data_IF_442126018665
#
_entry.id   IF_442126018665
#
_cell.length_a   1.000
_cell.length_b   1.000
_cell.length_c   1.000
_cell.angle_alpha   90.00
_cell.angle_beta   90.00
_cell.angle_gamma   90.00
#
_symmetry.space_group_name_H-M   'P 1'
#
loop_
_entity.id
_entity.type
_entity.pdbx_description
1 polymer ?
#
# COMPACT_ATOMS: atom_id res chain seq x y z
N UNK A 1 3.03 -21.01 8.01
CA UNK A 1 2.96 -19.79 7.23
C UNK A 1 4.37 -19.45 6.63
N UNK A 2 4.54 -19.07 5.29
CA UNK A 2 5.21 -18.95 4.41
C UNK A 2 5.31 -17.64 4.01
N UNK A 3 4.27 -16.53 4.61
CA UNK A 3 4.39 -15.26 4.33
C UNK A 3 5.29 -14.27 5.07
N UNK A 4 6.32 -13.84 4.90
CA UNK A 4 7.59 -12.98 5.82
C UNK A 4 6.73 -11.33 6.28
N UNK A 5 7.26 -11.21 7.70
CA UNK A 5 6.96 -9.90 7.90
C UNK A 5 7.57 -8.75 6.57
N UNK A 6 7.27 -7.77 6.29
CA UNK A 6 7.81 -6.35 5.53
C UNK A 6 8.96 -6.32 6.56
N UNK A 7 9.81 -5.85 5.55
CA UNK A 7 10.72 -5.22 6.27
C UNK A 7 10.34 -3.41 6.83
N UNK A 8 10.88 -3.11 8.26
CA UNK A 8 10.63 -1.42 8.48
C UNK A 8 12.01 -1.50 7.49
N UNK A 9 10.89 0.61 7.60
CA UNK A 9 11.96 1.43 6.65
C UNK A 9 13.30 1.54 7.88
N UNK A 10 14.22 1.74 6.66
CA UNK A 10 15.49 1.83 6.83
C UNK A 10 15.68 3.08 8.16
N UNK A 11 15.11 4.43 7.52
CA UNK A 11 15.27 5.46 8.06
C UNK A 11 14.23 6.03 9.32
N UNK A 12 13.78 4.82 9.49
CA UNK A 12 12.75 4.45 10.87
C UNK A 12 13.07 5.52 12.38
N UNK A 13 12.64 6.42 12.39
CA UNK A 13 12.90 7.18 13.70
C UNK A 13 12.23 7.29 14.89
N UNK A 14 12.55 7.83 16.14
CA UNK A 14 11.56 7.97 16.89
C UNK A 14 10.73 6.68 17.49
N UNK A 15 9.49 7.16 18.03
CA UNK A 15 8.09 6.34 18.56
C UNK A 15 8.52 5.04 19.51
N UNK A 16 9.95 5.53 19.67
CA UNK A 16 10.11 4.77 21.02
C UNK A 16 9.56 4.36 21.92
N UNK A 17 8.47 5.71 22.57
CA UNK A 17 7.64 5.17 23.59
C UNK A 17 5.86 4.70 23.17
N UNK A 18 5.53 5.03 21.90
CA UNK A 18 4.95 4.32 20.88
C UNK A 18 4.88 2.50 21.22
N UNK A 19 6.19 2.12 20.65
CA UNK A 19 6.16 1.04 20.79
C UNK A 19 6.46 0.36 22.41
N UNK A 20 7.01 1.09 23.37
CA UNK A 20 6.61 0.70 24.73
C UNK A 20 4.93 0.35 25.03
N UNK A 21 4.35 1.70 24.47
CA UNK A 21 3.02 1.47 25.07
C UNK A 21 2.09 0.37 24.43
N UNK A 22 2.38 0.15 23.20
CA UNK A 22 2.03 -1.04 22.51
C UNK A 22 2.30 -2.28 23.34
N UNK A 23 3.76 -2.85 23.70
CA UNK A 23 4.53 -3.81 24.56
C UNK A 23 3.56 -3.88 25.49
N UNK A 24 3.21 -2.89 26.67
CA UNK A 24 2.78 -2.87 27.57
C UNK A 24 1.36 -2.74 27.56
N UNK A 25 0.63 -2.56 26.71
CA UNK A 25 -1.06 -2.87 26.41
C UNK A 25 -1.82 -4.35 25.94
N UNK A 26 -0.44 -4.90 25.22
CA UNK A 26 -0.38 -6.38 24.44
C UNK A 26 -0.15 -7.29 25.55
N UNK A 27 1.07 -6.87 26.44
CA UNK A 27 1.09 -7.35 27.85
C UNK A 27 -0.23 -7.53 28.55
N UNK A 28 -1.28 -7.17 28.68
CA UNK A 28 -2.68 -7.04 29.36
C UNK A 28 -3.41 -7.22 29.03
N UNK A 29 -3.81 -7.20 27.24
CA UNK A 29 -4.91 -7.27 26.53
C UNK A 29 -4.86 -8.05 25.19
N UNK A 30 -5.09 -8.96 24.72
CA UNK A 30 -4.90 -9.54 23.02
C UNK A 30 -5.06 -8.74 21.81
N UNK A 31 -6.02 -7.36 22.11
CA UNK A 31 -6.25 -6.80 20.90
C UNK A 31 -5.85 -4.83 21.41
N UNK A 32 -5.31 -4.85 19.82
CA UNK A 32 -5.19 -2.65 20.21
C UNK A 32 -4.91 -2.40 18.67
N UNK A 33 -5.57 -0.96 18.26
CA UNK A 33 -5.71 -0.72 17.73
C UNK A 33 -4.80 0.73 17.41
N UNK A 34 -3.88 0.79 16.06
CA UNK A 34 -3.14 1.90 15.75
C UNK A 34 -3.73 2.70 15.29
N UNK A 35 -3.63 3.68 15.94
CA UNK A 35 -4.71 5.09 14.50
C UNK A 35 -3.99 6.11 14.12
N UNK A 36 -4.66 6.83 13.50
CA UNK A 36 -3.86 8.45 13.21
C UNK A 36 -3.90 8.62 11.70
N UNK A 37 -3.47 9.45 11.14
CA UNK A 37 -4.00 9.78 9.76
C UNK A 37 -2.83 8.96 8.40
N UNK A 38 -3.68 9.14 7.56
CA UNK A 38 -2.74 8.42 6.26
C UNK A 38 -1.29 9.13 6.45
N UNK A 39 -0.15 8.07 5.73
CA UNK A 39 0.95 7.85 5.99
C UNK A 39 1.99 8.69 7.36
N UNK A 40 1.27 8.88 8.01
CA UNK A 40 2.36 9.28 9.52
C UNK A 40 2.72 8.10 10.03
N UNK A 41 2.55 6.83 9.45
CA UNK A 41 3.95 5.81 9.56
C UNK A 41 3.21 4.56 10.40
N UNK A 42 1.95 4.50 10.79
CA UNK A 42 1.26 3.64 11.80
C UNK A 42 1.64 2.15 11.28
N UNK A 43 1.74 1.76 10.00
CA UNK A 43 2.28 0.51 9.28
C UNK A 43 4.17 0.04 10.07
N UNK A 44 4.35 1.08 9.51
CA UNK A 44 6.19 1.17 10.64
C UNK A 44 6.17 0.89 11.97
N UNK A 45 5.48 0.96 13.01
CA UNK A 45 5.40 1.27 14.03
C UNK A 45 4.81 -0.04 14.22
N UNK A 46 3.67 -0.77 13.39
CA UNK A 46 3.28 -2.02 13.87
C UNK A 46 4.43 -2.97 13.31
N UNK A 47 5.56 -2.67 12.61
CA UNK A 47 6.57 -3.18 11.54
C UNK A 47 7.93 -3.32 12.73
N UNK A 48 8.24 -2.37 13.19
CA UNK A 48 8.81 -1.54 13.90
C UNK A 48 8.98 -2.43 15.52
N UNK A 49 7.86 -2.40 16.38
CA UNK A 49 7.34 -3.27 17.05
C UNK A 49 7.15 -4.92 17.16
N UNK A 50 7.00 -5.53 16.01
CA UNK A 50 6.83 -6.64 15.71
C UNK A 50 8.82 -7.20 15.56
N UNK A 51 9.74 -6.48 14.75
CA UNK A 51 11.02 -6.43 14.90
C UNK A 51 11.56 -6.82 16.80
N UNK A 52 11.34 -5.57 16.93
CA UNK A 52 11.64 -5.51 18.03
C UNK A 52 11.62 -6.30 19.70
N UNK A 53 10.17 -7.24 19.20
CA UNK A 53 9.68 -7.96 19.81
C UNK A 53 9.66 -9.45 19.63
N UNK A 54 10.39 -9.45 18.35
CA UNK A 54 10.52 -11.05 17.92
C UNK A 54 11.04 -11.93 18.67
N UNK A 55 11.43 -11.70 19.77
CA UNK A 55 11.37 -12.82 20.64
C UNK A 55 10.89 -13.10 21.41
N UNK A 56 9.47 -12.58 21.14
CA UNK A 56 8.58 -12.71 22.20
C UNK A 56 7.83 -13.75 21.91
N UNK A 57 7.49 -13.75 20.39
CA UNK A 57 6.04 -14.16 19.60
C UNK A 57 7.26 -15.68 18.67
N UNK A 58 6.55 -16.85 18.69
CA UNK A 58 7.15 -17.91 18.17
C UNK A 58 6.34 -17.43 16.64
N UNK A 59 5.26 -16.52 16.34
CA UNK A 59 4.98 -16.85 15.00
C UNK A 59 4.33 -15.15 15.04
N UNK A 60 4.69 -14.56 13.68
CA UNK A 60 4.23 -12.91 13.23
C UNK A 60 4.04 -13.31 12.09
N UNK A 61 2.42 -12.83 11.73
CA UNK A 61 1.54 -13.01 10.68
C UNK A 61 1.31 -11.40 10.29
N UNK A 62 2.00 -11.17 9.15
CA UNK A 62 1.57 -9.52 8.35
C UNK A 62 0.18 -9.56 7.54
N UNK A 63 -0.56 -9.30 7.86
CA UNK A 63 -1.96 -9.20 6.72
C UNK A 63 -2.90 -7.95 6.30
N UNK A 64 -2.60 -7.56 5.57
CA UNK A 64 -2.67 -6.68 4.44
C UNK A 64 -4.32 -6.42 4.30
N UNK A 65 -4.99 -5.50 5.21
CA UNK A 65 -6.49 -5.38 4.54
C UNK A 65 -6.77 -5.32 3.14
N UNK A 66 -7.78 -5.86 2.29
CA UNK A 66 -7.91 -5.34 1.14
C UNK A 66 -9.88 -5.08 0.68
N UNK A 67 -9.97 -5.22 2.11
CA UNK A 67 -12.03 -4.58 1.85
C UNK A 67 -12.64 -6.11 2.06
N UNK A 68 -11.80 -7.55 2.62
CA UNK A 68 -12.43 -8.94 3.17
C UNK A 68 -11.63 -9.24 3.81
N UNK A 69 -11.64 -9.75 5.10
CA UNK A 69 -10.30 -10.67 5.77
C UNK A 69 -10.42 -12.05 5.84
N UNK A 70 -12.10 -12.52 5.29
CA UNK A 70 -11.74 -14.27 5.47
C UNK A 70 -11.32 -14.44 3.37
N UNK A 71 -11.21 -13.53 2.40
CA UNK A 71 -10.47 -13.51 1.51
C UNK A 71 -8.85 -13.13 2.22
N UNK A 72 -8.51 -12.22 2.14
CA UNK A 72 -7.25 -11.96 3.26
C UNK A 72 -6.58 -12.99 3.41
N UNK A 73 -7.20 -13.92 4.61
CA UNK A 73 -6.85 -14.86 5.15
C UNK A 73 -6.89 -16.41 4.51
N UNK A 74 -7.87 -16.84 3.64
CA UNK A 74 -7.67 -17.45 2.43
C UNK A 74 -6.13 -17.14 1.00
N UNK A 75 -6.28 -15.58 1.24
CA UNK A 75 -4.48 -15.49 0.08
C UNK A 75 -3.30 -15.72 0.75
N UNK A 76 -3.46 -15.84 2.36
CA UNK A 76 -2.23 -16.13 3.26
C UNK A 76 -1.16 -17.70 2.50
N UNK A 77 -0.16 -18.15 2.95
CA UNK A 77 0.30 -19.07 2.21
C UNK A 77 1.00 -19.93 2.86
N UNK A 78 0.46 -21.05 3.31
CA UNK A 78 0.49 -22.00 4.12
C UNK A 78 1.68 -22.83 3.05
N UNK A 79 2.45 -24.13 3.92
CA UNK A 79 3.17 -25.35 3.47
C UNK A 79 2.20 -26.06 2.82
N UNK A 80 1.15 -26.22 3.03
CA UNK A 80 0.34 -27.46 3.21
C UNK A 80 -0.73 -26.59 1.80
N UNK A 81 -0.50 -26.10 1.58
CA UNK A 81 -1.97 -25.13 0.51
C UNK A 81 -1.40 -25.67 -1.07
N UNK A 82 -2.29 -26.43 -1.48
CA UNK A 82 -2.74 -26.54 -3.49
C UNK A 82 -3.39 -26.08 -4.07
N UNK A 83 -2.94 -26.22 -5.22
CA UNK A 83 -3.43 -25.64 -6.33
C UNK A 83 -4.81 -26.02 -6.27
N UNK A 84 -5.17 -26.63 -6.07
CA UNK A 84 -6.72 -27.36 -6.46
C UNK A 84 -7.28 -26.64 -5.76
N UNK A 85 -7.25 -26.01 -4.27
CA UNK A 85 -7.66 -25.67 -3.23
C UNK A 85 -8.57 -24.58 -3.78
N UNK A 86 -9.72 -24.30 -3.99
CA UNK A 86 -10.82 -23.04 -3.74
C UNK A 86 -10.82 -22.07 -2.74
N UNK A 87 -11.19 -21.26 -2.79
CA UNK A 87 -10.74 -19.83 -1.96
C UNK A 87 -11.71 -20.37 -0.65
N UNK A 88 -12.85 -20.79 -0.79
CA UNK A 88 -13.71 -21.28 0.43
C UNK A 88 -12.75 -22.27 1.70
N UNK A 89 -11.54 -23.38 0.57
CA UNK A 89 -11.10 -24.38 1.88
C UNK A 89 -9.98 -24.13 2.27
N UNK A 90 -9.50 -22.96 1.41
CA UNK A 90 -8.08 -21.82 1.76
C UNK A 90 -8.55 -21.76 3.12
N UNK A 91 -9.32 -20.55 3.02
CA UNK A 91 -10.31 -20.11 4.14
C UNK A 91 -10.19 -21.08 5.22
N UNK A 92 -10.90 -21.91 5.35
CA UNK A 92 -11.17 -23.07 6.08
C UNK A 92 -10.71 -23.59 6.69
N UNK A 93 -9.36 -23.96 5.58
CA UNK A 93 -7.92 -24.72 6.60
C UNK A 93 -7.25 -23.31 7.13
N UNK A 94 -7.05 -22.38 6.67
CA UNK A 94 -5.99 -21.33 7.47
C UNK A 94 -6.64 -20.82 9.20
N UNK A 95 -7.67 -20.70 8.32
CA UNK A 95 -8.35 -20.19 9.73
C UNK A 95 -8.14 -21.29 10.54
N UNK A 96 -8.29 -22.45 10.55
CA UNK A 96 -8.43 -23.56 11.54
C UNK A 96 -6.80 -23.71 11.94
N UNK A 97 -5.84 -23.24 10.88
CA UNK A 97 -4.62 -23.81 12.44
C UNK A 97 -4.83 -21.84 12.52
N UNK A 98 -4.87 -20.72 12.27
CA UNK A 98 -5.37 -19.71 13.02
C UNK A 98 -5.99 -19.85 14.85
N UNK A 99 -6.97 -20.79 15.05
CA UNK A 99 -7.65 -20.46 15.98
C UNK A 99 -6.81 -22.10 17.15
N UNK A 100 -6.19 -21.65 16.75
CA UNK A 100 -4.66 -23.42 17.36
C UNK A 100 -3.57 -22.50 17.88
N UNK A 101 -3.71 -20.94 17.49
CA UNK A 101 -2.62 -19.55 17.94
C UNK A 101 -3.15 -19.33 18.90
N UNK A 102 -1.58 -18.96 19.44
CA UNK A 102 -2.09 -18.53 21.25
C UNK A 102 -1.38 -17.34 21.40
N UNK A 103 -1.28 -16.79 22.63
CA UNK A 103 -0.46 -15.32 22.96
C UNK A 103 0.43 -15.12 22.53
N UNK A 104 1.51 -16.20 22.09
CA UNK A 104 2.98 -16.11 21.57
C UNK A 104 2.59 -16.12 20.25
N UNK A 105 1.52 -15.54 19.77
CA UNK A 105 1.35 -14.95 17.92
C UNK A 105 1.06 -13.84 17.78
N UNK A 106 1.80 -13.10 17.10
CA UNK A 106 1.32 -12.15 17.01
C UNK A 106 0.75 -11.78 15.27
N UNK A 107 -0.48 -11.18 15.10
CA UNK A 107 -1.05 -10.95 13.92
C UNK A 107 -1.18 -9.61 13.42
N UNK A 108 -0.56 -8.73 12.95
CA UNK A 108 -0.71 -7.61 12.37
C UNK A 108 -1.68 -7.45 11.47
N UNK A 109 -3.01 -6.83 11.19
CA UNK A 109 -4.03 -6.64 10.41
C UNK A 109 -3.51 -4.87 10.05
N UNK A 110 -2.93 -5.18 8.90
CA UNK A 110 -2.55 -3.79 8.41
C UNK A 110 -3.38 -3.12 7.50
N UNK A 111 -3.73 -1.75 7.72
CA UNK A 111 -4.73 -1.13 6.62
C UNK A 111 -6.08 -0.92 6.83
N UNK A 112 -6.53 -1.49 7.98
CA UNK A 112 -8.22 -1.58 8.35
C UNK A 112 -8.82 -0.27 8.56
N UNK A 113 -9.18 0.35 7.50
CA UNK A 113 -9.58 1.86 7.16
C UNK A 113 -10.94 1.72 6.95
N UNK A 114 -11.77 0.62 7.56
CA UNK A 114 -13.06 0.20 7.90
C UNK A 114 -13.74 0.41 9.34
N UNK A 115 -14.97 0.91 9.27
CA UNK A 115 -15.45 0.44 10.71
C UNK A 115 -15.72 -0.65 11.38
N UNK A 116 -15.43 -1.46 12.61
CA UNK A 116 -15.84 -3.05 12.81
C UNK A 116 -16.71 -3.25 12.67
N UNK A 117 -17.89 -2.61 12.53
CA UNK A 117 -18.95 -3.24 12.49
C UNK A 117 -19.29 -3.88 10.82
N UNK A 118 -18.50 -3.08 9.69
CA UNK A 118 -18.41 -3.42 8.68
C UNK A 118 -18.04 -4.52 8.02
N UNK A 119 -17.13 -4.90 8.78
CA UNK A 119 -16.15 -6.36 8.41
C UNK A 119 -16.78 -7.20 9.65
N UNK A 120 -17.75 -7.98 9.65
CA UNK A 120 -18.50 -8.96 10.63
C UNK A 120 -17.38 -9.66 11.04
N UNK A 121 -16.31 -10.67 10.55
CA UNK A 121 -15.68 -11.38 10.56
C UNK A 121 -14.19 -10.87 11.16
N UNK A 122 -14.30 -9.58 11.80
CA UNK A 122 -13.61 -9.20 12.97
C UNK A 122 -13.33 -9.75 14.02
N UNK A 123 -15.15 -9.54 14.65
CA UNK A 123 -15.26 -10.13 16.07
C UNK A 123 -14.62 -11.48 16.21
N UNK A 124 -14.84 -12.24 14.73
CA UNK A 124 -14.84 -13.73 14.98
C UNK A 124 -12.99 -13.52 15.28
N UNK A 125 -12.49 -13.41 14.51
CA UNK A 125 -11.14 -13.27 14.74
C UNK A 125 -10.47 -12.72 16.13
N UNK A 126 -11.02 -11.88 16.59
CA UNK A 126 -10.56 -10.99 18.03
C UNK A 126 -11.09 -12.33 19.19
N UNK A 127 -11.83 -13.47 19.16
CA UNK A 127 -11.82 -14.20 19.76
C UNK A 127 -10.99 -15.23 19.87
N UNK A 128 -9.96 -15.07 18.93
CA UNK A 128 -9.24 -16.14 18.61
C UNK A 128 -8.34 -16.09 19.91
N UNK A 129 -7.15 -16.52 20.84
CA UNK A 129 -6.20 -16.33 21.83
C UNK A 129 -4.63 -15.33 21.24
N UNK A 130 -4.40 -15.68 20.00
CA UNK A 130 -3.76 -14.22 19.50
C UNK A 130 -3.64 -13.39 20.10
N UNK A 131 -2.19 -12.02 19.72
CA UNK A 131 -1.98 -10.72 20.04
C UNK A 131 -2.73 -10.47 18.45
N UNK A 132 -3.31 -9.29 18.63
CA UNK A 132 -3.81 -8.17 17.26
C UNK A 132 -3.32 -6.87 17.54
N UNK A 133 -2.74 -6.82 16.44
CA UNK A 133 -2.12 -5.42 16.17
C UNK A 133 -2.85 -5.14 15.04
N UNK A 134 -3.78 -3.40 14.58
CA UNK A 134 -4.59 -3.69 13.99
C UNK A 134 -4.70 -1.88 13.43
N UNK A 135 -4.17 -1.93 12.40
CA UNK A 135 -3.96 -0.40 11.72
C UNK A 135 -4.76 0.37 11.45
N UNK A 136 -5.56 1.41 11.11
CA UNK A 136 -6.39 1.95 10.81
C UNK A 136 -6.21 3.56 10.96
N UNK A 137 -7.16 4.31 10.18
CA UNK A 137 -7.51 5.14 9.72
C UNK A 137 -8.55 6.10 10.81
N UNK A 138 -9.33 4.98 10.99
CA UNK A 138 -10.61 5.08 11.60
C UNK A 138 -10.50 5.87 13.67
N UNK A 139 -11.17 6.38 13.71
CA UNK A 139 -11.24 6.94 15.16
C UNK A 139 -12.32 6.13 16.02
N UNK A 140 -11.53 5.23 16.64
CA UNK A 140 -12.46 3.89 17.32
C UNK A 140 -12.64 4.33 18.60
N UNK A 141 -14.45 4.65 18.71
CA UNK A 141 -15.14 4.82 20.75
C UNK A 141 -14.82 3.46 21.58
N UNK A 142 -14.92 2.60 20.97
CA UNK A 142 -15.35 1.39 21.79
C UNK A 142 -14.00 0.27 21.58
N UNK A 143 -12.80 0.43 21.23
CA UNK A 143 -11.75 -0.38 21.14
C UNK A 143 -10.56 0.60 22.16
N UNK A 144 -9.46 -0.19 22.53
CA UNK A 144 -8.27 0.29 23.15
C UNK A 144 -7.72 0.82 21.59
N UNK A 145 -7.04 1.92 21.98
CA UNK A 145 -6.80 2.55 20.43
C UNK A 145 -5.11 3.01 21.34
N UNK A 146 -3.83 3.49 20.32
CA UNK A 146 -2.52 4.03 20.53
C UNK A 146 -3.04 4.61 19.47
N UNK A 147 -3.08 6.58 19.58
CA UNK A 147 -3.25 7.17 18.47
C UNK A 147 -1.71 7.94 18.00
N UNK A 148 -1.38 7.78 16.84
CA UNK A 148 -0.12 7.64 16.23
C UNK A 148 0.14 9.42 15.46
N UNK A 149 0.69 10.23 16.21
CA UNK A 149 0.41 11.46 16.34
C UNK A 149 1.98 12.34 15.35
N UNK A 150 2.31 13.06 14.88
CA UNK A 150 3.27 13.86 13.94
C UNK A 150 4.11 13.34 14.94
N UNK A 151 5.76 13.25 14.45
CA UNK A 151 6.57 13.59 15.18
C UNK A 151 7.01 15.03 15.54
N UNK A 152 8.05 14.33 16.61
CA UNK A 152 8.57 16.30 16.85
C UNK A 152 9.33 17.24 15.76
N UNK A 153 9.32 18.18 15.39
CA UNK A 153 9.59 19.08 14.41
C UNK A 153 10.82 19.06 14.69
N UNK A 154 11.60 19.91 15.63
CA UNK A 154 12.99 19.93 15.99
C UNK A 154 13.77 18.57 15.92
N UNK A 155 13.15 17.82 16.32
CA UNK A 155 14.14 16.59 16.44
C UNK A 155 14.17 15.77 15.38
N UNK A 156 12.62 15.02 15.83
CA UNK A 156 12.54 13.74 14.88
C UNK A 156 12.27 14.01 13.42
N UNK A 157 11.21 14.73 13.00
CA UNK A 157 11.22 15.57 11.59
C UNK A 157 12.54 16.04 10.70
N UNK A 158 13.62 16.68 11.72
CA UNK A 158 14.63 17.12 11.07
C UNK A 158 15.46 16.18 10.96
N UNK A 159 15.58 14.91 11.87
CA UNK A 159 16.47 14.14 11.50
C UNK A 159 16.23 13.15 10.29
N UNK A 160 14.83 13.01 10.74
CA UNK A 160 14.30 12.23 8.94
C UNK A 160 14.79 12.80 7.90
N UNK A 161 14.63 13.71 8.09
CA UNK A 161 14.63 15.07 6.68
C UNK A 161 16.26 14.94 6.38
N UNK A 162 17.26 15.07 7.34
CA UNK A 162 18.85 15.07 7.49
C UNK A 162 19.07 13.60 7.11
N UNK A 163 18.51 12.28 7.42
CA UNK A 163 18.48 10.91 6.96
C UNK A 163 18.78 10.88 5.72
N UNK A 164 18.16 11.49 4.73
CA UNK A 164 17.22 10.86 3.68
C UNK A 164 17.96 12.06 2.64
N UNK A 165 18.62 13.52 3.33
CA UNK A 165 19.11 14.50 2.29
C UNK A 165 20.08 15.28 2.96
N UNK A 166 21.36 14.69 3.30
CA UNK A 166 22.28 15.33 4.11
C UNK A 166 22.85 16.42 4.41
N UNK A 167 22.87 16.89 2.43
CA UNK A 167 23.42 17.84 2.17
C UNK A 167 22.51 19.01 2.71
N UNK A 168 21.50 19.16 3.27
CA UNK A 168 20.16 19.91 3.78
C UNK A 168 20.69 20.75 5.32
N UNK A 169 21.79 20.03 5.90
CA UNK A 169 22.47 19.86 6.96
C UNK A 169 22.99 21.88 7.00
N UNK A 170 23.30 21.76 5.88
CA UNK A 170 24.06 23.63 5.29
C UNK A 170 23.31 24.62 5.56
N UNK A 171 21.85 24.39 5.62
CA UNK A 171 20.57 25.69 5.47
C UNK A 171 19.34 25.43 6.45
N UNK A 172 19.70 24.82 7.79
CA UNK A 172 18.73 23.94 8.61
C UNK A 172 17.86 25.12 8.95
N UNK A 173 16.95 26.32 8.60
CA UNK A 173 15.85 27.06 8.66
C UNK A 173 15.11 26.98 7.12
N UNK A 174 15.59 26.67 6.01
CA UNK A 174 15.10 26.30 5.11
C UNK A 174 13.97 25.37 5.02
N UNK A 175 15.06 24.15 5.54
CA UNK A 175 14.57 22.81 6.15
C UNK A 175 13.20 22.55 7.22
N UNK A 176 13.33 23.84 8.46
CA UNK A 176 12.66 23.94 9.13
C UNK A 176 11.12 24.43 8.40
N UNK A 177 11.03 25.39 7.19
CA UNK A 177 9.92 25.77 6.72
C UNK A 177 9.59 24.99 5.58
N UNK A 178 10.35 24.16 5.23
CA UNK A 178 9.87 23.16 4.19
C UNK A 178 9.16 21.90 4.90
N UNK A 179 9.18 21.27 6.39
CA UNK A 179 8.65 20.77 7.18
C UNK A 179 7.49 21.58 7.37
N UNK A 180 7.42 22.15 7.66
CA UNK A 180 6.21 23.22 8.20
C UNK A 180 5.30 23.25 6.94
N UNK A 181 5.87 23.69 5.78
CA UNK A 181 5.30 23.85 4.41
C UNK A 181 4.32 22.69 4.52
N UNK A 182 4.74 21.51 4.37
CA UNK A 182 4.16 20.29 4.47
C UNK A 182 3.24 19.84 5.25
N UNK A 183 2.76 20.64 6.69
CA UNK A 183 2.20 20.03 7.29
C UNK A 183 3.00 19.22 8.35
N UNK A 184 4.30 19.19 8.95
CA UNK A 184 4.79 17.96 9.72
C UNK A 184 4.28 16.73 9.58
N UNK A 185 3.98 16.03 7.97
CA UNK A 185 3.19 15.01 7.84
C UNK A 185 4.56 14.25 7.29
N UNK A 186 4.54 13.17 7.83
CA UNK A 186 5.57 12.02 7.83
C UNK A 186 5.87 11.85 6.58
N UNK A 187 5.14 11.29 5.66
CA UNK A 187 5.68 10.94 3.93
C UNK A 187 5.69 12.16 3.17
N UNK A 188 5.13 13.14 3.66
CA UNK A 188 5.65 14.16 2.80
C UNK A 188 6.93 14.60 2.78
N UNK A 189 7.30 14.71 4.36
CA UNK A 189 8.55 14.93 4.66
C UNK A 189 9.78 14.02 4.14
N UNK A 190 9.65 13.27 4.22
CA UNK A 190 10.53 11.78 3.46
C UNK A 190 10.73 12.21 2.42
N UNK A 191 9.60 12.66 0.88
CA UNK A 191 9.47 12.97 0.06
C UNK A 191 10.24 14.11 -0.38
N UNK A 192 9.78 14.81 0.27
CA UNK A 192 10.60 16.68 -0.01
C UNK A 192 12.30 16.53 0.39
N UNK A 193 12.56 15.28 1.07
CA UNK A 193 14.01 15.65 1.63
C UNK A 193 14.73 14.46 0.50
N UNK A 194 13.96 13.31 0.12
CA UNK A 194 14.11 12.62 -1.34
C UNK A 194 14.36 13.46 -2.42
N UNK A 195 13.25 14.14 -2.90
CA UNK A 195 13.40 15.14 -3.59
C UNK A 195 14.91 16.07 -4.18
N UNK A 196 14.58 16.54 -2.67
CA UNK A 196 15.61 17.72 -2.73
C UNK A 196 17.01 17.11 -3.01
N UNK A 197 17.49 15.57 -2.12
CA UNK A 197 18.22 14.80 -2.57
C UNK A 197 18.97 14.37 -3.88
N UNK A 198 18.13 14.06 -4.29
CA UNK A 198 18.18 13.63 -5.99
C UNK A 198 18.03 14.76 -7.03
N UNK A 199 17.27 16.11 -6.36
CA UNK A 199 17.04 17.13 -7.89
C UNK A 199 18.94 17.62 -7.75
N UNK A 200 19.34 17.41 -6.74
CA UNK A 200 20.46 19.03 -6.32
C UNK A 200 20.10 19.95 -6.14
N UNK A 201 18.66 20.45 -6.02
CA UNK A 201 18.44 21.77 -5.66
C UNK A 201 18.51 22.29 -4.69
N UNK A 202 18.30 23.29 -4.06
CA UNK A 202 18.88 23.70 -2.83
C UNK A 202 17.58 23.70 -1.88
N UNK A 203 17.90 24.14 -0.93
CA UNK A 203 16.54 24.06 0.08
C UNK A 203 15.54 24.75 -0.14
N UNK A 204 15.81 26.55 -0.28
CA UNK A 204 15.37 27.70 -0.30
C UNK A 204 14.30 27.72 -1.56
N UNK A 205 14.89 26.90 -2.95
CA UNK A 205 14.42 26.36 -4.23
C UNK A 205 13.05 25.88 -3.78
N UNK A 206 13.68 24.27 -3.24
CA UNK A 206 12.15 23.63 -2.68
C UNK A 206 10.95 24.48 -2.13
N UNK A 207 11.62 24.78 -1.21
CA UNK A 207 10.20 25.76 -0.21
C UNK A 207 9.62 26.63 -1.23
N UNK A 208 10.06 27.57 -1.89
CA UNK A 208 9.37 28.12 -3.07
C UNK A 208 8.90 27.51 -4.32
N UNK A 209 8.78 26.57 -4.48
CA UNK A 209 8.04 26.05 -5.45
C UNK A 209 7.16 25.44 -4.20
N UNK A 210 6.99 24.79 -3.52
CA UNK A 210 6.01 24.58 -2.32
C UNK A 210 5.09 25.60 -1.82
N UNK A 211 5.58 26.32 -1.84
CA UNK A 211 4.39 27.75 -1.42
C UNK A 211 3.82 28.01 -2.80
N UNK A 212 4.56 28.08 -4.06
CA UNK A 212 3.53 28.66 -5.14
C UNK A 212 2.84 27.74 -5.66
N UNK A 213 2.51 26.41 -5.17
CA UNK A 213 1.73 25.59 -5.51
C UNK A 213 0.42 25.37 -4.28
N UNK A 214 0.67 25.96 -3.08
CA UNK A 214 -0.07 25.98 -2.04
C UNK A 214 -1.02 26.65 -2.25
N UNK A 215 -1.18 28.18 -2.68
CA UNK A 215 -1.75 29.25 -3.27
C UNK A 215 -2.63 29.56 -4.41
N UNK A 216 -2.80 28.30 -5.39
CA UNK A 216 -2.86 28.76 -6.46
C UNK A 216 -4.02 28.11 -6.71
N UNK A 217 -4.99 26.91 -6.46
CA UNK A 217 -5.29 26.38 -7.62
C UNK A 217 -6.11 25.60 -6.43
N UNK A 218 -7.94 25.77 -6.85
CA UNK A 218 -9.15 24.94 -5.76
C UNK A 218 -9.53 25.47 -4.14
N UNK A 219 -9.18 26.72 -4.12
CA UNK A 219 -9.92 27.06 -2.94
C UNK A 219 -11.11 27.60 -3.03
N UNK A 220 -11.85 27.64 -4.63
CA UNK A 220 -12.84 28.35 -4.72
C UNK A 220 -14.09 27.13 -5.19
N UNK A 221 -13.82 26.15 -4.91
CA UNK A 221 -14.61 24.53 -4.86
C UNK A 221 -15.14 24.12 -3.19
N UNK A 222 -14.47 24.59 -2.14
CA UNK A 222 -14.11 23.60 -0.78
C UNK A 222 -14.74 24.92 0.11
N UNK A 223 -16.40 25.17 -0.11
CA UNK A 223 -17.19 25.73 1.32
C UNK A 223 -17.21 25.37 2.94
N UNK A 224 -17.03 23.74 2.79
CA UNK A 224 -17.45 22.75 4.00
C UNK A 224 -16.45 21.63 3.91
N UNK A 225 -15.10 21.73 4.56
CA UNK A 225 -14.42 20.35 4.35
C UNK A 225 -14.28 20.20 6.35
N UNK A 226 -14.31 19.35 7.45
CA UNK A 226 -13.81 19.38 8.76
C UNK A 226 -12.34 19.31 8.38
N UNK A 227 -11.50 19.48 9.66
CA UNK A 227 -10.30 19.85 9.74
C UNK A 227 -9.46 18.57 9.21
N UNK A 228 -10.29 17.20 9.27
CA UNK A 228 -9.04 16.11 8.59
C UNK A 228 -9.18 16.27 7.27
N UNK A 229 -10.17 16.70 6.48
CA UNK A 229 -10.53 16.63 4.87
C UNK A 229 -9.35 17.63 4.20
N UNK A 230 -9.48 18.92 5.12
CA UNK A 230 -8.33 19.93 4.29
C UNK A 230 -7.01 19.33 4.96
N UNK A 231 -6.37 19.15 5.76
CA UNK A 231 -5.18 18.37 5.66
C UNK A 231 -5.29 16.93 4.97
N UNK A 232 -6.06 16.34 4.42
CA UNK A 232 -5.67 15.15 3.56
C UNK A 232 -5.87 15.96 2.17
N UNK A 233 -6.41 17.07 1.74
CA UNK A 233 -6.56 17.67 0.38
C UNK A 233 -5.39 18.24 0.67
N UNK A 234 -4.85 19.08 1.37
CA UNK A 234 -3.18 19.59 0.86
C UNK A 234 -2.05 18.45 0.61
N UNK A 235 -2.22 17.12 1.83
CA UNK A 235 -1.00 16.67 1.83
C UNK A 235 -1.05 15.78 0.30
N UNK A 236 -2.31 15.87 0.01
CA UNK A 236 -2.20 15.12 -2.13
C UNK A 236 -1.51 15.96 -2.65
N UNK A 237 -1.85 17.62 -3.05
CA UNK A 237 -1.66 18.74 -3.51
C UNK A 237 -0.28 18.70 -3.15
N UNK A 238 0.75 18.60 -1.97
CA UNK A 238 2.46 18.26 -1.81
C UNK A 238 2.47 17.20 -2.30
N UNK A 239 1.98 16.22 -2.28
CA UNK A 239 2.63 14.52 -2.70
C UNK A 239 2.83 15.03 -4.52
N UNK A 240 1.84 15.30 -5.09
CA UNK A 240 1.45 15.72 -6.34
C UNK A 240 2.51 16.31 -7.11
N UNK A 241 2.63 17.75 -6.74
CA UNK A 241 3.62 18.69 -6.80
C UNK A 241 5.48 17.58 -6.50
N UNK A 242 5.67 17.40 -5.27
CA UNK A 242 6.72 16.90 -5.37
C UNK A 242 7.18 15.58 -6.29
N UNK A 243 5.50 15.10 -6.87
CA UNK A 243 6.02 13.90 -8.04
C UNK A 243 6.68 15.00 -9.39
N UNK A 244 5.78 16.18 -9.47
CA UNK A 244 5.60 16.88 -10.58
C UNK A 244 7.05 17.51 -10.98
N UNK A 245 8.07 18.12 -9.47
CA UNK A 245 9.49 18.70 -9.47
C UNK A 245 10.67 17.23 -10.00
N UNK A 246 10.02 16.11 -10.19
CA UNK A 246 10.99 15.10 -10.53
C UNK A 246 11.39 14.79 -11.63
N UNK A 247 10.91 15.84 -12.30
CA UNK A 247 10.44 15.89 -14.36
C UNK A 247 10.33 14.35 -14.44
N UNK A 248 9.47 13.64 -14.57
CA UNK A 248 9.43 12.43 -14.95
C UNK A 248 9.77 12.20 -16.37
N UNK A 249 10.38 11.39 -16.83
CA UNK A 249 10.38 11.14 -17.98
C UNK A 249 9.25 10.11 -18.90
N UNK A 250 9.14 9.78 -19.99
CA UNK A 250 8.17 8.81 -20.32
C UNK A 250 7.87 8.18 -19.42
N UNK A 251 9.13 6.70 -19.90
CA UNK A 251 9.14 5.81 -19.51
C UNK A 251 8.92 5.19 -17.64
N UNK A 252 9.57 6.47 -17.26
CA UNK A 252 8.87 6.79 -15.73
C UNK A 252 7.85 6.98 -15.50
N UNK A 253 6.95 7.86 -16.30
CA UNK A 253 5.65 7.63 -16.21
C UNK A 253 4.88 6.36 -16.72
N UNK A 254 5.83 5.69 -17.24
CA UNK A 254 4.55 4.12 -17.72
C UNK A 254 5.15 3.87 -16.84
N UNK A 255 6.21 3.42 -16.12
CA UNK A 255 6.35 2.36 -14.95
C UNK A 255 5.50 3.10 -13.93
N UNK A 256 5.51 4.00 -13.55
CA UNK A 256 4.59 4.70 -12.40
C UNK A 256 3.12 4.42 -12.99
N UNK A 257 2.63 4.53 -14.59
CA UNK A 257 1.43 4.11 -14.60
C UNK A 257 0.76 2.27 -14.13
N UNK A 258 1.77 1.82 -14.73
CA UNK A 258 1.38 0.47 -14.45
C UNK A 258 1.75 -0.23 -13.02
N UNK A 259 2.47 0.34 -12.95
CA UNK A 259 2.50 -0.21 -11.46
C UNK A 259 1.53 0.55 -10.26
N UNK A 260 0.98 1.09 -10.56
CA UNK A 260 -0.37 2.12 -9.92
C UNK A 260 -1.72 1.15 -9.71
N UNK A 261 -1.36 0.42 -10.64
CA UNK A 261 -2.50 -1.10 -10.59
C UNK A 261 -2.25 -2.13 -9.81
N UNK A 262 -1.22 -2.18 -9.57
CA UNK A 262 -0.37 -3.65 -8.53
C UNK A 262 -0.58 -2.91 -7.05
N UNK A 263 -0.80 -4.32 -6.61
CA UNK A 263 -0.89 -4.26 -5.12
C UNK A 263 -0.01 -3.51 -4.03
N UNK A 264 -0.48 -2.66 -3.21
CA UNK A 264 0.41 -2.20 -2.52
C UNK A 264 0.90 -3.22 -1.30
N UNK A 265 0.55 -4.06 -1.49
CA UNK A 265 1.31 -5.31 -0.71
C UNK A 265 2.76 -5.65 -1.46
N UNK A 266 2.71 -5.06 -2.73
CA UNK A 266 3.83 -4.93 -3.50
C UNK A 266 4.39 -6.57 -4.70
N UNK A 267 5.17 -5.98 -5.53
CA UNK A 267 5.13 -6.98 -6.27
C UNK A 267 6.96 -7.38 -6.54
N UNK A 268 7.31 -8.40 -6.99
CA UNK A 268 8.77 -8.92 -7.25
C UNK A 268 9.22 -8.01 -7.84
N UNK A 269 10.08 -7.23 -7.77
CA UNK A 269 11.18 -6.05 -8.66
C UNK A 269 11.65 -6.84 -9.82
N UNK A 270 11.83 -8.13 -10.05
CA UNK A 270 12.32 -9.33 -11.05
C UNK A 270 11.20 -9.06 -12.11
N UNK A 271 10.02 -9.82 -11.38
CA UNK A 271 8.65 -9.88 -12.02
C UNK A 271 7.92 -9.12 -13.20
N UNK A 272 7.63 -7.77 -12.33
CA UNK A 272 7.36 -6.38 -12.95
C UNK A 272 8.34 -6.00 -13.88
N UNK A 273 9.88 -6.10 -13.42
CA UNK A 273 10.80 -5.96 -15.23
C UNK A 273 10.33 -6.56 -16.57
N UNK A 274 9.99 -8.08 -16.22
CA UNK A 274 9.73 -9.02 -16.92
C UNK A 274 8.60 -8.46 -17.90
N UNK A 275 7.40 -8.11 -16.69
CA UNK A 275 6.18 -8.23 -17.29
C UNK A 275 5.82 -6.84 -18.09
N UNK A 276 6.64 -5.65 -17.78
CA UNK A 276 6.75 -4.11 -18.29
C UNK A 276 7.59 -4.53 -19.77
N UNK A 277 8.53 -5.71 -20.35
CA UNK A 277 9.43 -5.85 -21.13
C UNK A 277 10.97 -5.02 -20.56
N UNK A 278 11.04 -4.52 -19.41
CA UNK A 278 12.43 -3.40 -19.78
C UNK A 278 13.62 -3.89 -19.87
N UNK A 279 14.34 -3.06 -20.16
CA UNK A 279 15.55 -3.55 -20.83
C UNK A 279 16.62 -3.40 -19.31
N UNK A 280 16.17 -2.55 -18.68
CA UNK A 280 16.82 -2.41 -17.27
C UNK A 280 16.05 -1.65 -16.10
N UNK A 281 16.70 -1.73 -15.13
CA UNK A 281 15.72 -1.29 -13.79
C UNK A 281 16.31 0.11 -13.59
N UNK A 282 16.73 0.47 -14.46
CA UNK A 282 17.28 2.46 -14.40
C UNK A 282 16.42 3.41 -14.12
N UNK A 283 15.23 3.33 -14.61
CA UNK A 283 14.17 4.50 -14.11
C UNK A 283 13.50 3.69 -12.92
N UNK A 284 13.15 2.58 -12.95
CA UNK A 284 12.76 1.75 -11.35
C UNK A 284 13.67 2.38 -10.44
N UNK A 285 14.71 2.28 -9.90
CA UNK A 285 15.67 2.19 -9.18
C UNK A 285 15.70 4.08 -9.04
N UNK A 286 15.57 5.18 -10.27
CA UNK A 286 15.01 6.50 -10.21
C UNK A 286 13.97 6.47 -9.18
N UNK A 287 13.14 6.27 -9.38
CA UNK A 287 11.75 6.43 -9.12
C UNK A 287 11.73 5.84 -7.23
N UNK A 288 12.58 5.06 -6.92
CA UNK A 288 12.92 4.21 -5.52
C UNK A 288 14.05 5.99 -5.14
N UNK A 289 14.67 5.92 -5.58
CA UNK A 289 15.58 7.34 -5.23
C UNK A 289 14.95 8.43 -4.80
N UNK A 290 13.69 8.30 -5.55
CA UNK A 290 13.03 10.03 -5.68
C UNK A 290 11.38 9.73 -4.34
N UNK A 291 11.60 8.09 -3.61
CA UNK A 291 11.14 7.85 -2.78
C UNK A 291 9.50 7.30 -3.53
N UNK A 292 9.37 7.42 -4.77
CA UNK A 292 8.06 7.55 -5.12
C UNK A 292 7.63 5.89 -4.83
N UNK A 293 8.43 5.36 -5.28
CA UNK A 293 8.71 3.53 -5.42
C UNK A 293 9.02 3.37 -3.61
N UNK A 294 8.37 2.46 -2.81
CA UNK A 294 9.25 1.97 -2.48
C UNK A 294 9.64 0.53 -2.23
N UNK A 295 10.86 0.00 -1.85
CA UNK A 295 11.67 -1.14 -1.85
C UNK A 295 11.97 -2.12 -0.78
N UNK A 296 11.74 -3.30 -0.87
CA UNK A 296 11.72 -4.29 0.15
C UNK A 296 12.55 -5.21 -0.28
N UNK A 297 14.22 -4.98 0.13
CA UNK A 297 15.47 -5.41 -0.23
C UNK A 297 15.42 -6.80 0.49
N UNK A 298 14.24 -7.11 1.37
CA UNK A 298 15.14 -8.74 2.22
C UNK A 298 13.80 -9.56 1.25
N UNK A 299 12.40 -9.08 1.20
CA UNK A 299 11.54 -9.54 0.13
C UNK A 299 11.84 -9.31 -1.41
N UNK A 300 12.66 -8.71 -1.74
CA UNK A 300 12.94 -8.16 -3.21
C UNK A 300 11.45 -7.88 -3.82
N UNK A 301 10.66 -7.22 -3.29
CA UNK A 301 9.64 -6.68 -3.47
C UNK A 301 9.43 -5.09 -4.01
N UNK A 302 8.83 -4.31 -4.63
CA UNK A 302 8.54 -3.00 -5.22
C UNK A 302 7.30 -2.90 -5.07
N UNK A 303 6.80 -1.54 -4.26
CA UNK A 303 5.19 -1.34 -4.22
C UNK A 303 5.54 0.22 -4.30
N UNK A 304 3.98 0.74 -4.45
CA UNK A 304 3.26 2.00 -3.97
C UNK A 304 3.20 2.45 -2.50
N UNK A 305 3.30 3.54 -1.74
CA UNK A 305 2.54 3.58 -0.91
C UNK A 305 1.00 4.19 -1.58
N UNK A 306 0.02 3.88 -0.50
CA UNK A 306 -1.25 4.05 -0.65
C UNK A 306 -1.62 5.36 -1.07
N UNK A 307 -0.97 6.38 -0.68
CA UNK A 307 -1.67 7.59 -1.24
C UNK A 307 -0.53 8.11 -2.70
N UNK A 308 0.45 7.64 -2.62
CA UNK A 308 1.71 7.53 -3.91
C UNK A 308 0.56 6.88 -5.07
N UNK A 309 -0.14 6.00 -4.63
CA UNK A 309 -0.81 5.02 -5.77
C UNK A 309 -2.15 6.14 -5.96
N UNK A 310 -2.43 6.38 -5.15
CA UNK A 310 -4.00 7.05 -5.67
C UNK A 310 -3.41 8.50 -6.54
N UNK A 311 -2.40 9.15 -5.98
CA UNK A 311 -1.70 10.50 -6.87
C UNK A 311 -1.44 9.87 -8.32
N UNK A 312 -0.31 8.46 -8.16
CA UNK A 312 0.13 8.20 -9.42
C UNK A 312 -1.20 7.97 -10.47
N UNK A 313 -2.13 7.17 -9.90
CA UNK A 313 -4.15 6.93 -10.86
C UNK A 313 -4.29 8.34 -11.39
N UNK A 314 -4.21 8.91 -10.26
CA UNK A 314 -5.02 10.22 -11.07
C UNK A 314 -4.04 11.57 -11.79
N UNK A 315 -2.90 11.43 -11.90
CA UNK A 315 -1.75 11.94 -13.43
C UNK A 315 -1.42 11.08 -14.15
N UNK A 316 -1.34 9.61 -13.90
CA UNK A 316 -1.42 9.24 -14.99
C UNK A 316 -2.25 8.44 -15.65
N UNK A 317 -3.77 8.45 -15.34
CA UNK A 317 -4.94 7.67 -15.92
C UNK A 317 -4.50 6.34 -16.69
N UNK A 318 -4.57 4.93 -16.00
CA UNK A 318 -4.15 4.21 -16.25
C UNK A 318 -5.26 3.18 -17.48
N UNK A 319 -4.87 3.30 -18.39
CA UNK A 319 -5.94 2.22 -19.20
C UNK A 319 -5.46 1.09 -19.60
N UNK A 320 -6.53 0.91 -20.40
CA UNK A 320 -6.68 -0.63 -21.06
C UNK A 320 -5.14 -0.84 -22.27
N UNK A 321 -5.32 -0.01 -22.83
CA UNK A 321 -4.15 0.35 -23.93
C UNK A 321 -2.99 0.67 -23.72
N UNK A 322 -2.77 1.50 -22.42
CA UNK A 322 -1.48 2.45 -22.50
C UNK A 322 -1.07 1.19 -21.22
N UNK A 323 -1.74 0.15 -20.74
CA UNK A 323 -0.95 -0.93 -19.68
C UNK A 323 -0.84 -2.45 -20.16
N UNK A 324 -1.53 -2.93 -21.88
CA UNK A 324 -1.26 -3.65 -22.90
C UNK A 324 -0.47 -5.14 -22.62
N UNK A 325 0.71 -4.09 -22.31
CA UNK A 325 2.04 -5.25 -22.21
C UNK A 325 1.64 -6.04 -20.94
N UNK A 326 1.83 -5.19 -19.74
CA UNK A 326 1.74 -5.96 -18.45
C UNK A 326 0.71 -6.70 -18.74
N UNK A 327 -0.71 -6.45 -19.04
CA UNK A 327 -1.73 -7.29 -19.15
C UNK A 327 -1.33 -8.09 -20.29
N UNK A 328 -0.69 -8.19 -21.27
CA UNK A 328 -0.40 -9.51 -21.74
C UNK A 328 0.52 -10.51 -21.10
N UNK A 329 1.51 -9.92 -20.85
CA UNK A 329 2.43 -10.24 -20.11
C UNK A 329 1.35 -11.56 -18.63
N UNK A 330 0.73 -11.08 -17.89
CA UNK A 330 0.15 -12.07 -16.84
C UNK A 330 -1.30 -12.88 -17.22
N UNK A 331 -1.23 -12.25 -18.77
CA UNK A 331 -2.17 -13.07 -19.35
C UNK A 331 -1.46 -14.32 -20.04
N UNK A 332 -0.49 -14.32 -20.55
CA UNK A 332 0.17 -15.34 -21.14
C UNK A 332 0.96 -16.22 -19.55
N UNK A 333 1.13 -15.60 -18.51
CA UNK A 333 1.92 -16.03 -17.16
C UNK A 333 0.93 -17.85 -17.04
N UNK A 334 -1.00 -17.03 -17.06
CA UNK A 334 -2.10 -17.78 -16.60
C UNK A 334 -2.14 -18.67 -17.42
N UNK A 335 -2.10 -18.42 -18.68
CA UNK A 335 -2.40 -19.70 -19.52
C UNK A 335 -1.16 -20.84 -19.98
N UNK A 336 0.34 -20.20 -19.95
CA UNK A 336 1.21 -21.07 -20.22
C UNK A 336 1.91 -22.00 -18.94
N UNK A 337 1.22 -21.54 -17.70
CA UNK A 337 1.16 -22.06 -16.15
C UNK A 337 0.51 -22.61 -15.47
N UNK A 338 -0.73 -22.46 -16.41
CA UNK A 338 -1.87 -23.39 -15.39
C UNK A 338 -2.05 -22.22 -14.25
N UNK A 339 -2.17 -23.59 -13.41
CA UNK A 339 -2.31 -23.02 -11.42
C UNK A 339 -1.12 -23.36 -11.31
N UNK A 340 -0.35 -24.39 -11.63
CA UNK A 340 1.09 -24.95 -11.47
C UNK A 340 1.73 -23.27 -11.36
N UNK A 341 1.51 -22.22 -10.93
CA UNK A 341 2.14 -21.24 -10.90
C UNK A 341 2.07 -21.41 -9.37
N UNK A 342 3.71 -21.15 -9.25
CA UNK A 342 4.53 -21.22 -7.41
C UNK A 342 3.79 -20.48 -6.57
N UNK A 343 3.17 -19.53 -7.29
CA UNK A 343 2.31 -18.64 -6.18
C UNK A 343 1.02 -17.56 -7.10
N UNK A 344 0.13 -19.19 -7.34
CA UNK A 344 -1.06 -18.12 -8.41
C UNK A 344 -2.16 -17.02 -7.73
N UNK A 345 -1.92 -17.12 -6.12
CA UNK A 345 -2.33 -16.10 -5.12
C UNK A 345 -1.95 -14.39 -6.02
N UNK A 346 -0.40 -14.02 -5.72
CA UNK A 346 0.37 -13.25 -6.38
C UNK A 346 -0.12 -12.41 -7.63
N UNK A 347 -0.69 -13.30 -8.71
CA UNK A 347 -1.13 -13.00 -9.71
C UNK A 347 -2.73 -12.68 -9.57
N UNK A 348 -3.87 -13.18 -9.21
CA UNK A 348 -4.58 -13.03 -8.31
C UNK A 348 -4.98 -11.77 -7.81
N UNK A 349 -4.16 -11.47 -6.51
CA UNK A 349 -4.12 -10.25 -5.92
C UNK A 349 -3.60 -8.73 -7.43
N UNK A 350 -2.80 -8.93 -8.09
CA UNK A 350 -2.53 -7.94 -9.26
C UNK A 350 -3.73 -7.51 -9.90
N UNK A 351 -4.53 -9.18 -10.59
CA UNK A 351 -6.13 -9.09 -11.25
C UNK A 351 -7.17 -8.45 -10.51
N UNK A 352 -7.47 -8.19 -9.41
CA UNK A 352 -7.98 -8.02 -8.77
C UNK A 352 -7.63 -6.45 -8.41
N UNK A 353 -6.57 -5.84 -8.59
CA UNK A 353 -6.30 -4.72 -7.94
C UNK A 353 -6.34 -4.08 -9.34
N UNK A 354 -5.56 -4.54 -10.22
CA UNK A 354 -5.94 -4.01 -11.75
C UNK A 354 -7.44 -3.70 -12.18
N UNK A 355 -8.68 -4.31 -11.89
CA UNK A 355 -9.70 -4.58 -12.03
C UNK A 355 -10.28 -3.17 -11.48
N UNK A 356 -9.83 -2.95 -9.79
CA UNK A 356 -10.60 -2.15 -9.52
C UNK A 356 -10.09 -0.51 -10.03
N UNK A 357 -8.93 -0.09 -10.92
CA UNK A 357 -8.27 1.20 -10.72
C UNK A 357 -8.14 1.16 -12.50
N UNK A 358 -8.19 0.46 -13.20
CA UNK A 358 -7.82 0.44 -14.72
C UNK A 358 -9.01 1.30 -15.67
N UNK A 359 -8.89 1.96 -16.54
CA UNK A 359 -9.62 2.70 -17.07
C UNK A 359 -10.03 1.89 -18.77
N UNK A 360 -11.11 1.32 -18.83
CA UNK A 360 -11.77 0.65 -19.98
C UNK A 360 -11.92 1.88 -21.18
N UNK A 361 -11.08 2.18 -21.84
CA UNK A 361 -10.39 2.28 -23.01
C UNK A 361 -10.52 1.58 -24.30
N UNK A 362 -10.41 0.30 -23.91
CA UNK A 362 -10.48 -1.07 -25.23
C UNK A 362 -11.20 -2.00 -24.78
N UNK A 363 -12.53 -2.00 -24.35
CA UNK A 363 -12.98 -2.68 -23.63
C UNK A 363 -13.46 -4.16 -24.55
N UNK A 364 -13.08 -4.41 -25.49
CA UNK A 364 -13.06 -5.59 -26.06
C UNK A 364 -11.74 -6.18 -26.06
N UNK A 365 -10.99 -5.89 -25.89
CA UNK A 365 -9.58 -6.61 -25.66
C UNK A 365 -9.51 -6.61 -24.20
N UNK A 366 -10.34 -6.23 -23.20
CA UNK A 366 -10.37 -6.36 -21.80
C UNK A 366 -11.26 -7.21 -21.00
N UNK A 367 -12.52 -7.93 -22.07
CA UNK A 367 -13.36 -8.70 -22.59
C UNK A 367 -12.54 -9.90 -22.68
N UNK A 368 -11.78 -10.02 -23.77
CA UNK A 368 -11.37 -11.21 -23.75
C UNK A 368 -10.23 -11.71 -22.78
N UNK A 369 -9.48 -10.55 -22.82
CA UNK A 369 -8.91 -10.82 -21.02
C UNK A 369 -9.25 -11.59 -20.71
N UNK A 370 -10.57 -11.33 -19.92
CA UNK A 370 -11.31 -11.47 -18.70
C UNK A 370 -11.60 -13.08 -19.14
N UNK A 371 -12.24 -13.11 -19.87
CA UNK A 371 -12.71 -14.40 -20.57
C UNK A 371 -11.89 -15.28 -20.26
N UNK A 372 -11.05 -15.62 -20.94
CA UNK A 372 -9.45 -16.50 -20.60
C UNK A 372 -9.38 -16.76 -19.27
N UNK A 373 -9.28 -15.70 -18.69
CA UNK A 373 -8.77 -15.50 -16.98
C UNK A 373 -9.83 -16.04 -16.41
N UNK A 374 -11.24 -16.24 -16.84
CA UNK A 374 -12.25 -16.45 -15.92
C UNK A 374 -12.10 -17.99 -15.29
N UNK A 375 -11.59 -19.40 -16.04
CA UNK A 375 -11.44 -20.95 -15.54
C UNK A 375 -10.23 -20.36 -14.64
N UNK A 376 -9.73 -19.63 -14.25
CA UNK A 376 -8.53 -18.93 -13.27
C UNK A 376 -9.45 -18.52 -12.10
N UNK A 377 -10.54 -17.84 -12.45
CA UNK A 377 -11.15 -16.84 -10.93
C UNK A 377 -12.38 -17.79 -10.94
N UNK A 378 -12.75 -18.34 -11.60
CA UNK A 378 -13.79 -19.55 -10.83
C UNK A 378 -13.31 -20.51 -9.71
N UNK A 379 -12.62 -20.80 -9.63
CA UNK A 379 -11.99 -21.47 -8.62
C UNK A 379 -11.15 -20.52 -7.54
N UNK A 380 -11.01 -19.20 -7.34
CA UNK A 380 -10.33 -18.35 -6.70
C UNK A 380 -10.96 -17.28 -6.25
N UNK A 381 -11.81 -16.74 -6.94
CA UNK A 381 -12.76 -15.85 -6.64
C UNK A 381 -14.74 -16.25 -6.23
N UNK A 382 -15.18 -15.92 -5.20
CA UNK A 382 -16.33 -15.85 -5.20
C UNK A 382 -17.16 -14.28 -5.96
N UNK A 383 -18.22 -14.83 -6.10
CA UNK A 383 -18.93 -14.00 -6.45
C UNK A 383 -18.98 -12.90 -6.62
N UNK A 384 -18.43 -11.78 -6.47
CA UNK A 384 -18.42 -10.78 -6.75
C UNK A 384 -18.03 -10.22 -8.55
N UNK A 385 -16.77 -11.22 -8.90
CA UNK A 385 -16.53 -11.14 -10.38
C UNK A 385 -17.36 -11.13 -11.13
N UNK A 386 -18.41 -12.43 -11.59
CA UNK A 386 -19.40 -12.91 -12.19
C UNK A 386 -20.07 -11.67 -12.37
N UNK A 387 -20.38 -10.80 -11.39
CA UNK A 387 -21.73 -9.63 -11.56
C UNK A 387 -20.81 -8.23 -12.77
N UNK A 388 -19.61 -8.38 -12.48
CA UNK A 388 -19.02 -7.49 -13.50
C UNK A 388 -18.97 -8.08 -14.84
N UNK A 389 -18.63 -9.35 -15.04
CA UNK A 389 -18.30 -10.04 -16.19
C UNK A 389 -19.72 -10.24 -17.06
N UNK A 390 -21.12 -10.44 -16.15
CA UNK A 390 -22.47 -10.82 -16.38
C UNK A 390 -22.76 -8.95 -16.58
N UNK A 391 -22.76 -8.45 -15.88
CA UNK A 391 -23.24 -6.64 -16.82
C UNK A 391 -22.39 -6.65 -17.76
N UNK A 392 -20.59 -6.67 -17.88
CA UNK A 392 -20.35 -6.16 -19.30
C UNK A 392 -20.72 -7.34 -20.07
N UNK A 393 -21.23 -8.28 -20.45
CA UNK A 393 -21.57 -8.96 -21.13
C UNK A 393 -23.14 -8.78 -21.49
N UNK A 394 -23.98 -8.13 -20.47
CA UNK A 394 -25.54 -8.13 -20.48
C UNK A 394 -25.34 -6.58 -21.78
N UNK A 395 -24.32 -5.84 -21.25
CA UNK A 395 -24.46 -4.32 -22.18
C UNK A 395 -23.99 -4.49 -23.66
N UNK A 396 -22.75 -5.33 -23.90
CA UNK A 396 -22.72 -5.75 -25.32
C UNK A 396 -23.53 -6.68 -26.23
N UNK A 397 -24.51 -7.76 -25.44
CA UNK A 397 -25.53 -8.44 -26.55
C UNK A 397 -26.77 -7.38 -26.62
N UNK A 398 -27.27 -6.45 -26.14
CA UNK A 398 -28.15 -5.47 -26.07
C UNK A 398 -27.40 -3.75 -27.09
N UNK A 399 -26.34 -3.95 -27.68
CA UNK A 399 -26.32 -2.36 -28.11
C UNK A 399 -25.72 -2.94 -29.25
N UNK A 400 -25.23 -4.38 -30.03
CA UNK A 400 -24.46 -4.74 -30.94
C UNK A 400 -25.95 -5.44 -31.88
N UNK A 401 -26.62 -5.68 -31.50
CA UNK A 401 -28.23 -6.03 -31.99
C UNK A 401 -28.95 -5.20 -32.81
#
# INVERSE_FOLDING_TARGET
LCNKLPSCNQAFIGRKDEIKAIASHLSNQSVLFITGMAGIGKSEVAKAYAQTNRKKYTNIIYLYYTGDLRKDIANLTFADDSVEMNEEVRFQNHYKVMQRLHTDTLLILDNFNVLPKDEPFLKELMKNDMQLLITSRCKLKNYDSIEIKELDKEKELTELFYKHCPSAKRDPDSVSAIIEEVNCHTLTVCMAALTLEASGMEPEELLQELRSCGIGQNMEEIEVFKDDEFSYASMIGHLRMLMKLNRLNEDSIDILRNLSLLPVSGVYKSAFKMWLELDSLKNVNELIRYGIISEDTENKTIALHPLIQEVAIAETIPTVSDCHVMLNHLHLICLAHGLDVKRPVTVMECLKSINRHIILDNRAYYLLFLQDMYPYFDKYLDTDYPVSYTHLRAHETLSDL
#
